data_IF_355390179381
#
_entry.id   IF_355390179381
#
_cell.length_a   1.000
_cell.length_b   1.000
_cell.length_c   1.000
_cell.angle_alpha   90.00
_cell.angle_beta   90.00
_cell.angle_gamma   90.00
#
_symmetry.space_group_name_H-M   'P 1'
#
loop_
_entity.id
_entity.type
_entity.pdbx_description
1 polymer ?
#
# COMPACT_ATOMS: atom_id res chain seq x y z
N UNK A 1 -13.64 7.40 -8.15
CA UNK A 1 -12.43 6.99 -8.98
C UNK A 1 -11.33 6.93 -8.41
N UNK A 2 -10.83 7.79 -7.71
CA UNK A 2 -9.04 7.89 -6.96
C UNK A 2 -9.53 6.73 -5.93
N UNK A 3 -10.42 6.86 -4.97
CA UNK A 3 -10.47 5.96 -4.40
C UNK A 3 -10.44 3.88 -5.00
N UNK A 4 -10.83 4.00 -5.87
CA UNK A 4 -10.81 2.27 -6.55
C UNK A 4 -9.58 1.99 -6.95
N UNK A 5 -8.54 3.10 -7.61
CA UNK A 5 -7.22 3.21 -8.02
C UNK A 5 -6.43 2.64 -6.73
N UNK A 6 -6.63 3.68 -5.67
CA UNK A 6 -6.11 3.20 -4.24
C UNK A 6 -6.32 1.81 -3.81
N UNK A 7 -7.59 1.34 -3.99
CA UNK A 7 -7.54 -0.56 -3.70
C UNK A 7 -6.99 -0.67 -4.69
N UNK A 8 -6.41 -0.86 -5.56
CA UNK A 8 -6.67 -1.97 -6.39
C UNK A 8 -4.53 -2.01 -6.36
N UNK A 9 -4.44 -0.93 -5.68
CA UNK A 9 -2.67 -0.87 -5.69
C UNK A 9 -2.18 -1.25 -3.74
N UNK A 10 -3.27 -1.18 -3.40
CA UNK A 10 -3.29 -2.63 -1.58
C UNK A 10 -3.40 -3.71 -2.17
N UNK A 11 -2.36 -4.73 -1.83
CA UNK A 11 -2.15 -5.41 -2.22
C UNK A 11 -2.95 -6.67 -1.68
N UNK A 12 -3.19 -6.75 -0.53
CA UNK A 12 -4.21 -7.41 0.38
C UNK A 12 -5.64 -7.36 -0.22
N UNK A 13 -5.72 -5.98 -0.58
CA UNK A 13 -7.05 -6.09 -1.68
C UNK A 13 -7.33 -7.46 -2.37
N UNK A 14 -6.04 -7.60 -3.18
CA UNK A 14 -6.42 -9.08 -4.41
C UNK A 14 -5.67 -9.82 -3.54
N UNK A 15 -5.74 -10.33 -2.64
CA UNK A 15 -5.53 -11.79 -1.97
C UNK A 15 -6.92 -12.07 -1.47
N UNK A 16 -7.35 -13.62 -1.42
CA UNK A 16 -8.45 -13.83 -1.13
C UNK A 16 -8.41 -15.07 0.52
N UNK A 17 -6.69 -15.54 0.41
CA UNK A 17 -6.51 -15.94 1.63
C UNK A 17 -6.74 -15.04 3.08
N UNK A 18 -7.36 -15.80 4.13
CA UNK A 18 -7.86 -15.46 5.46
C UNK A 18 -8.37 -13.89 4.87
N UNK A 19 -8.98 -13.88 4.00
CA UNK A 19 -10.45 -12.68 3.71
C UNK A 19 -8.97 -11.57 3.46
N UNK A 20 -8.29 -11.81 2.36
CA UNK A 20 -7.36 -10.50 2.15
C UNK A 20 -6.67 -10.11 3.51
N UNK A 21 -6.10 -11.21 4.73
CA UNK A 21 -5.38 -10.98 5.95
C UNK A 21 -6.38 -10.73 6.86
N UNK A 22 -7.39 -10.49 6.86
CA UNK A 22 -8.37 -9.84 8.28
C UNK A 22 -8.47 -10.99 9.34
N UNK A 23 -8.12 -11.93 9.21
CA UNK A 23 -7.96 -13.00 9.79
C UNK A 23 -6.70 -13.75 10.10
N UNK A 24 -5.49 -12.54 9.83
CA UNK A 24 -4.13 -13.00 10.14
C UNK A 24 -4.00 -11.68 11.83
N UNK A 25 -3.46 -12.17 12.40
CA UNK A 25 -3.71 -11.33 13.51
C UNK A 25 -1.93 -10.89 13.66
N UNK A 26 -1.38 -9.73 13.72
CA UNK A 26 0.06 -9.56 13.89
C UNK A 26 -0.18 -8.57 15.29
N UNK A 27 1.20 -8.53 15.81
CA UNK A 27 1.43 -7.47 16.74
C UNK A 27 2.38 -6.25 15.99
N UNK A 28 1.72 -5.31 16.13
CA UNK A 28 2.31 -3.87 15.50
C UNK A 28 2.20 -2.68 16.49
N UNK A 29 3.03 -2.10 16.78
CA UNK A 29 3.46 -1.29 18.02
C UNK A 29 3.14 -1.74 19.93
N UNK A 30 3.26 -2.64 19.94
CA UNK A 30 2.88 -3.66 21.08
C UNK A 30 1.19 -3.87 21.58
N UNK A 31 0.55 -3.68 20.32
CA UNK A 31 -0.80 -3.87 20.19
C UNK A 31 -1.37 -4.96 19.08
N UNK A 32 -2.33 -5.49 18.94
CA UNK A 32 -2.80 -6.70 18.32
C UNK A 32 -3.50 -5.90 17.28
N UNK A 33 -3.54 -6.15 16.64
CA UNK A 33 -4.26 -5.68 14.82
C UNK A 33 -4.33 -7.47 13.53
N UNK A 34 -5.24 -7.01 13.08
CA UNK A 34 -5.08 -7.68 11.85
C UNK A 34 -4.20 -7.15 10.91
N UNK A 35 -3.79 -8.56 10.11
CA UNK A 35 -2.63 -7.59 9.21
C UNK A 35 -3.27 -6.96 8.34
N UNK A 36 -4.60 -7.40 7.54
CA UNK A 36 -5.44 -6.19 6.65
C UNK A 36 -5.40 -4.97 7.30
N UNK A 37 -6.28 -4.26 8.18
CA UNK A 37 -5.58 -3.22 9.01
C UNK A 37 -4.35 -2.59 9.00
N UNK A 38 -3.49 -3.25 9.05
CA UNK A 38 -1.98 -2.71 9.37
C UNK A 38 -1.54 -2.18 7.82
N UNK A 39 -1.75 -3.14 7.21
CA UNK A 39 -1.46 -2.48 5.13
C UNK A 39 -2.19 -1.71 5.10
N UNK A 40 -3.46 -1.32 5.22
CA UNK A 40 -4.83 -0.19 5.13
C UNK A 40 -4.26 1.30 5.86
N UNK A 41 -4.07 1.25 7.41
CA UNK A 41 -3.66 2.37 7.96
C UNK A 41 -2.54 2.91 8.80
N UNK A 42 -1.57 1.41 9.41
CA UNK A 42 -1.41 1.93 10.35
C UNK A 42 0.38 1.34 10.03
N UNK A 43 0.65 1.39 8.48
CA UNK A 43 2.22 1.80 7.76
C UNK A 43 2.08 3.19 7.83
N UNK A 44 1.13 3.87 6.91
CA UNK A 44 0.36 4.98 6.41
C UNK A 44 1.06 5.87 7.69
N UNK A 45 0.11 5.40 8.65
CA UNK A 45 0.43 6.36 9.92
C UNK A 45 1.42 6.23 10.56
N UNK A 46 2.20 5.43 10.77
CA UNK A 46 3.25 5.38 11.87
C UNK A 46 4.11 5.75 10.94
N UNK A 47 4.35 6.04 9.01
CA UNK A 47 4.92 6.95 8.63
C UNK A 47 4.99 8.03 8.55
N UNK A 48 3.70 8.93 8.49
CA UNK A 48 3.38 10.05 8.51
C UNK A 48 3.63 10.63 10.48
N UNK A 49 4.46 10.05 11.06
CA UNK A 49 4.45 10.24 12.77
C UNK A 49 3.19 10.14 13.69
N UNK A 50 2.28 9.36 13.12
CA UNK A 50 0.99 9.22 13.78
C UNK A 50 -0.35 9.48 13.31
N UNK A 51 -1.32 9.85 14.42
CA UNK A 51 -2.45 10.07 14.01
C UNK A 51 -2.72 11.46 15.17
N UNK A 52 -1.62 11.67 15.59
CA UNK A 52 -1.77 12.90 16.78
C UNK A 52 -1.85 14.27 16.11
N UNK A 53 -2.81 15.09 16.74
CA UNK A 53 -2.93 16.42 16.51
C UNK A 53 -3.70 17.08 15.22
N UNK A 54 -2.91 16.82 14.16
CA UNK A 54 -3.69 17.12 12.68
C UNK A 54 -3.07 16.16 12.06
N UNK A 55 -3.76 14.69 12.09
CA UNK A 55 -3.32 13.99 11.00
C UNK A 55 -3.45 14.23 9.37
N UNK A 56 -4.45 15.26 8.97
CA UNK A 56 -4.52 15.51 7.59
C UNK A 56 -3.94 16.34 7.47
N UNK A 57 -3.11 17.20 8.03
CA UNK A 57 -2.32 18.06 7.51
C UNK A 57 -0.78 17.32 7.35
N UNK A 58 -0.68 16.55 8.12
CA UNK A 58 0.75 15.40 7.96
C UNK A 58 0.72 14.53 7.12
N UNK A 59 -0.84 14.24 6.44
CA UNK A 59 -1.03 13.48 5.20
C UNK A 59 -0.74 14.30 3.91
N UNK A 60 -1.34 15.77 3.87
CA UNK A 60 -1.40 16.67 2.96
C UNK A 60 0.24 16.77 2.69
N UNK A 61 0.95 16.76 3.82
CA UNK A 61 2.63 16.97 3.85
C UNK A 61 3.19 16.24 3.02
N UNK A 62 2.88 14.77 3.59
CA UNK A 62 3.45 13.53 2.56
C UNK A 62 3.05 13.50 0.89
N UNK A 63 1.85 13.93 1.06
CA UNK A 63 0.84 13.79 -0.20
C UNK A 63 1.83 14.89 -1.33
N UNK A 64 2.37 15.76 -0.72
CA UNK A 64 3.32 17.06 -1.48
C UNK A 64 4.58 16.29 -1.69
N UNK A 65 5.06 15.92 -0.77
CA UNK A 65 6.92 15.23 -0.57
C UNK A 65 6.63 14.35 -1.87
N UNK A 66 5.78 12.68 -1.88
CA UNK A 66 5.68 12.17 -2.44
C UNK A 66 4.98 12.55 -4.01
N UNK A 67 4.60 13.70 -4.49
CA UNK A 67 4.17 14.52 -5.67
C UNK A 67 5.36 15.14 -6.04
N UNK A 68 6.45 16.06 -4.98
CA UNK A 68 7.84 16.07 -5.65
C UNK A 68 8.62 14.89 -5.82
N UNK A 69 9.07 13.77 -5.34
CA UNK A 69 9.52 12.74 -5.78
C UNK A 69 9.03 12.19 -7.02
N UNK A 70 7.85 12.11 -7.48
CA UNK A 70 7.50 11.72 -8.55
C UNK A 70 7.56 12.47 -9.43
N UNK A 71 7.66 13.88 -9.54
CA UNK A 71 7.64 15.00 -10.71
C UNK A 71 9.62 15.15 -10.66
N UNK A 72 10.24 15.32 -9.90
CA UNK A 72 11.60 15.53 -9.84
C UNK A 72 12.68 15.06 -9.08
N UNK A 73 12.05 13.83 -8.11
CA UNK A 73 12.69 13.19 -7.35
C UNK A 73 13.47 11.87 -8.01
N UNK A 74 13.80 10.86 -6.71
CA UNK A 74 13.77 9.69 -7.15
C UNK A 74 13.00 8.80 -7.67
N UNK A 75 11.72 9.02 -8.36
CA UNK A 75 10.72 8.69 -8.94
C UNK A 75 10.32 9.02 -10.73
N UNK A 76 11.01 10.08 -10.57
CA UNK A 76 10.90 11.06 -12.14
C UNK A 76 11.65 10.23 -13.05
N UNK A 77 12.38 9.39 -13.35
CA UNK A 77 12.72 8.38 -14.09
C UNK A 77 12.16 7.39 -14.56
N UNK A 78 11.15 6.99 -13.42
CA UNK A 78 10.38 5.41 -13.29
C UNK A 78 8.81 6.00 -13.98
N UNK A 79 8.62 7.05 -13.74
CA UNK A 79 6.51 7.39 -13.67
C UNK A 79 6.23 6.88 -15.27
N UNK A 80 7.05 7.34 -16.14
CA UNK A 80 6.52 6.80 -17.57
C UNK A 80 6.09 5.75 -17.44
N UNK A 81 6.94 4.36 -16.93
CA UNK A 81 6.64 3.08 -16.79
C UNK A 81 5.59 2.63 -16.00
N UNK A 82 5.05 3.50 -15.29
CA UNK A 82 3.95 3.03 -14.60
C UNK A 82 2.71 3.27 -15.09
N UNK A 83 2.22 4.08 -16.45
CA UNK A 83 1.67 4.22 -17.40
C UNK A 83 1.55 3.02 -18.47
N UNK A 84 2.51 2.22 -18.68
CA UNK A 84 2.97 1.95 -20.22
C UNK A 84 1.84 0.69 -20.25
N UNK A 85 1.23 0.15 -18.99
CA UNK A 85 0.16 -0.57 -19.23
C UNK A 85 -1.29 0.00 -19.06
N UNK A 86 -1.64 1.36 -19.07
CA UNK A 86 -2.89 1.98 -18.91
C UNK A 86 -3.62 1.58 -20.70
N UNK A 87 -4.73 1.34 -20.78
CA UNK A 87 -5.41 1.09 -21.66
C UNK A 87 -6.87 1.91 -21.55
N UNK A 88 -7.29 3.04 -21.94
CA UNK A 88 -7.93 3.66 -21.79
C UNK A 88 -9.72 3.09 -22.11
N UNK A 89 -9.26 2.60 -23.32
CA UNK A 89 -10.33 1.69 -24.04
C UNK A 89 -10.96 0.43 -23.63
N UNK A 90 -9.59 -0.36 -22.76
CA UNK A 90 -10.02 -1.35 -21.95
C UNK A 90 -9.54 -1.04 -20.50
N UNK A 91 -10.25 -0.67 -19.69
CA UNK A 91 -10.03 0.03 -18.32
C UNK A 91 -9.79 -1.57 -17.54
N UNK A 92 -10.46 -2.69 -18.05
CA UNK A 92 -10.82 -4.21 -17.23
C UNK A 92 -9.34 -4.74 -17.11
N UNK A 93 -8.87 -4.67 -18.75
CA UNK A 93 -7.12 -5.08 -18.36
C UNK A 93 -6.30 -4.17 -18.13
N UNK A 94 -6.56 -3.42 -17.86
CA UNK A 94 -5.61 -2.09 -16.65
C UNK A 94 -5.87 -2.45 -15.64
N UNK A 95 -7.11 -2.62 -14.55
CA UNK A 95 -7.14 -3.00 -13.63
C UNK A 95 -6.82 -4.22 -13.26
N UNK A 96 -6.74 -5.38 -14.16
CA UNK A 96 -6.35 -6.34 -13.69
C UNK A 96 -4.78 -7.05 -14.04
N UNK A 97 -4.16 -5.90 -14.83
CA UNK A 97 -2.48 -5.55 -14.86
C UNK A 97 -2.13 -5.07 -13.45
N UNK A 98 -2.32 -4.30 -12.94
CA UNK A 98 -2.37 -3.55 -11.71
C UNK A 98 -2.84 -4.44 -11.00
N UNK A 99 -3.69 -5.04 -10.48
CA UNK A 99 -4.31 -5.97 -9.56
C UNK A 99 -3.26 -7.02 -9.42
N UNK A 100 -2.51 -7.40 -10.33
CA UNK A 100 -1.56 -8.72 -10.67
C UNK A 100 -0.13 -8.24 -9.86
N UNK A 101 0.05 -6.93 -9.97
CA UNK A 101 0.95 -6.31 -9.67
C UNK A 101 1.36 -6.05 -8.30
N UNK A 102 0.66 -6.09 -8.36
CA UNK A 102 0.45 -5.39 -6.61
C UNK A 102 0.10 -6.89 -5.73
N UNK A 103 -0.61 -7.80 -6.05
CA UNK A 103 -0.44 -8.38 -5.45
C UNK A 103 1.06 -9.81 -5.38
N UNK A 104 1.40 -9.31 -6.41
CA UNK A 104 2.59 -10.13 -6.45
C UNK A 104 3.68 -9.56 -4.98
N UNK A 105 3.82 -8.33 -4.22
CA UNK A 105 4.43 -7.95 -3.17
C UNK A 105 3.60 -8.92 -1.90
N UNK A 106 2.26 -9.60 -1.89
CA UNK A 106 1.61 -10.49 -0.93
C UNK A 106 2.65 -11.67 -0.61
N UNK A 107 3.35 -12.02 -1.74
CA UNK A 107 4.32 -13.39 -2.04
C UNK A 107 5.67 -12.85 -1.68
N UNK A 108 5.78 -11.57 -1.54
CA UNK A 108 7.53 -11.07 -1.64
C UNK A 108 7.90 -10.48 -0.39
N UNK A 109 6.55 -9.59 0.49
CA UNK A 109 6.64 -8.69 1.53
C UNK A 109 5.62 -9.30 2.38
N UNK A 110 4.65 -10.23 2.00
CA UNK A 110 4.03 -10.79 2.98
C UNK A 110 4.31 -11.95 4.07
N UNK A 111 5.46 -12.22 3.58
CA UNK A 111 5.99 -13.62 4.23
C UNK A 111 5.87 -13.56 5.40
N UNK A 112 5.02 -14.37 6.08
CA UNK A 112 4.50 -14.91 7.88
C UNK A 112 6.09 -14.59 8.64
N UNK A 113 7.19 -15.30 7.68
CA UNK A 113 8.36 -15.02 8.52
C UNK A 113 9.13 -13.78 8.74
N UNK A 114 8.92 -13.22 7.76
CA UNK A 114 9.57 -11.41 7.65
C UNK A 114 8.44 -10.33 8.20
N UNK A 115 7.18 -10.81 8.60
CA UNK A 115 6.68 -9.99 9.09
C UNK A 115 6.61 -10.40 10.86
N UNK A 116 6.97 -12.41 11.10
CA UNK A 116 7.15 -12.62 12.24
C UNK A 116 8.52 -11.97 13.09
N UNK A 117 9.93 -11.31 11.77
CA UNK A 117 11.05 -11.17 12.32
C UNK A 117 10.99 -9.69 12.05
N UNK A 118 9.63 -9.23 11.65
CA UNK A 118 9.41 -7.12 12.07
C UNK A 118 8.84 -6.91 13.52
N UNK A 119 8.34 -8.34 13.68
CA UNK A 119 7.16 -8.57 15.06
C UNK A 119 8.34 -8.21 16.15
N UNK A 120 9.55 -8.87 16.37
CA UNK A 120 10.33 -9.58 17.25
C UNK A 120 11.64 -8.31 17.58
N UNK A 121 11.70 -7.17 16.45
CA UNK A 121 12.58 -6.39 16.59
C UNK A 121 11.69 -4.80 17.32
#
# INVERSE_FOLDING_TARGET
MIHFVGDLHQPLHNEDVALGGNRIYVQWDGRKFNLHHVWDSSIAEKWIGGLHGKPYRLAQKWANELAVEITNGKFAAEKNSWLKDLEFEDPISTALAWSRECNAYVCTHGKLAEIQHMMRS
#
